data_IF_694942562820
#
_entry.id   IF_694942562820
#
_cell.length_a   1.000
_cell.length_b   1.000
_cell.length_c   1.000
_cell.angle_alpha   90.00
_cell.angle_beta   90.00
_cell.angle_gamma   90.00
#
_symmetry.space_group_name_H-M   'P 1'
#
loop_
_entity.id
_entity.type
_entity.pdbx_description
1 polymer ?
#
# COMPACT_ATOMS: atom_id res chain seq x y z
N UNK A 1 3.15 7.29 -18.71
CA UNK A 1 2.12 6.97 -18.32
C UNK A 1 2.45 7.51 -16.57
N UNK A 2 1.46 8.49 -15.79
CA UNK A 2 1.24 8.85 -14.64
C UNK A 2 1.24 7.85 -13.63
N UNK A 3 1.90 7.47 -12.58
CA UNK A 3 1.96 7.27 -11.40
C UNK A 3 0.81 7.73 -10.94
N UNK A 4 -0.57 6.63 -10.39
CA UNK A 4 -1.38 7.30 -9.41
C UNK A 4 -0.62 8.13 -7.93
N UNK A 5 -0.96 9.34 -7.32
CA UNK A 5 -0.80 9.44 -6.05
C UNK A 5 -1.79 9.84 -5.21
N UNK A 6 -1.98 9.62 -3.99
CA UNK A 6 -2.98 9.46 -2.98
C UNK A 6 -2.73 10.56 -1.87
N UNK A 7 -3.37 11.56 -1.62
CA UNK A 7 -3.36 11.99 -0.35
C UNK A 7 -4.49 11.84 0.57
N UNK A 8 -3.80 10.99 1.81
CA UNK A 8 -5.24 10.82 2.74
C UNK A 8 -4.96 11.28 4.53
N UNK A 9 -5.69 11.25 5.30
CA UNK A 9 -5.57 11.72 6.70
C UNK A 9 -5.31 10.89 7.22
N UNK A 10 -5.31 9.05 6.72
CA UNK A 10 -5.26 7.88 7.59
C UNK A 10 -4.42 7.51 8.49
N UNK A 11 -4.61 7.08 9.71
CA UNK A 11 -3.91 6.81 10.46
C UNK A 11 -3.44 5.67 10.74
N UNK A 12 -3.52 4.74 9.69
CA UNK A 12 -2.90 3.33 9.14
C UNK A 12 -2.83 3.01 8.33
N UNK A 13 -1.85 2.52 7.45
CA UNK A 13 -1.93 1.81 6.44
C UNK A 13 -3.40 1.10 5.75
N UNK A 14 -4.20 0.32 6.62
CA UNK A 14 -5.23 -0.08 5.62
C UNK A 14 -6.26 0.71 5.43
N UNK A 15 -6.23 1.80 6.39
CA UNK A 15 -7.39 2.74 6.13
C UNK A 15 -6.89 3.65 5.16
N UNK A 16 -5.64 4.02 4.90
CA UNK A 16 -4.29 4.69 3.55
C UNK A 16 -4.97 3.62 2.54
N UNK A 17 -4.88 2.28 2.18
CA UNK A 17 -5.01 1.79 1.25
C UNK A 17 -6.45 1.54 0.82
N UNK A 18 -7.40 1.71 1.75
CA UNK A 18 -8.64 1.26 1.61
C UNK A 18 -9.61 2.96 0.75
N UNK A 19 -8.56 4.17 1.02
CA UNK A 19 -9.11 5.97 0.75
C UNK A 19 -8.30 5.38 -1.06
N UNK A 20 -6.85 5.03 -0.70
CA UNK A 20 -6.71 5.15 -2.45
C UNK A 20 -7.46 4.06 -3.63
N UNK A 21 -8.04 2.62 -2.93
CA UNK A 21 -8.82 2.15 -3.46
C UNK A 21 -10.30 3.19 -4.06
N UNK A 22 -10.95 3.53 -2.72
CA UNK A 22 -12.03 4.55 -3.15
C UNK A 22 -12.02 5.21 -4.86
N UNK A 23 -10.67 6.27 -4.67
CA UNK A 23 -10.52 6.70 -5.97
C UNK A 23 -10.11 5.95 -6.93
N UNK A 24 -9.61 4.74 -7.21
CA UNK A 24 -8.83 3.68 -7.80
C UNK A 24 -8.86 2.43 -7.20
N UNK A 25 -10.62 2.18 -7.75
CA UNK A 25 -10.70 0.50 -7.54
C UNK A 25 -10.02 -0.61 -8.37
N UNK A 26 -9.25 -0.34 -8.94
CA UNK A 26 -8.34 -1.49 -9.86
C UNK A 26 -7.03 -1.32 -9.53
N UNK A 27 -6.36 -0.67 -8.63
CA UNK A 27 -5.50 -0.39 -7.43
C UNK A 27 -5.72 -1.81 -6.58
N UNK A 28 -6.99 -2.28 -5.79
CA UNK A 28 -6.78 -2.99 -4.78
C UNK A 28 -6.61 -4.37 -5.30
N UNK A 29 -6.84 -4.89 -7.03
CA UNK A 29 -6.99 -6.12 -7.08
C UNK A 29 -4.78 -6.18 -7.74
N UNK A 30 -4.61 -5.06 -7.85
CA UNK A 30 -3.28 -5.36 -8.15
C UNK A 30 -2.39 -5.47 -6.61
N UNK A 31 -2.51 -4.36 -5.57
CA UNK A 31 -1.54 -4.52 -4.41
C UNK A 31 -2.57 -5.51 -3.69
N UNK A 32 -3.70 -6.03 -3.22
CA UNK A 32 -4.12 -7.26 -2.70
C UNK A 32 -4.64 -8.56 -3.12
N UNK A 33 -4.48 -9.59 -2.53
CA UNK A 33 -5.18 -10.73 -2.76
C UNK A 33 -6.74 -10.62 -2.87
N UNK A 34 -7.31 -11.93 -2.62
CA UNK A 34 -8.83 -12.55 -2.33
C UNK A 34 -9.10 -12.18 -0.93
N UNK A 35 -8.52 -12.23 -0.25
CA UNK A 35 -8.40 -12.82 1.38
C UNK A 35 -7.88 -11.21 1.25
N UNK A 36 -7.62 -10.05 0.87
CA UNK A 36 -7.47 -8.49 1.31
C UNK A 36 -5.79 -8.83 2.22
N UNK A 37 -4.96 -9.67 2.03
CA UNK A 37 -3.48 -9.57 2.13
C UNK A 37 -2.59 -8.76 1.21
N UNK A 38 -1.54 -8.60 1.42
CA UNK A 38 -0.51 -7.83 0.38
C UNK A 38 -0.19 -8.99 -0.30
N UNK A 39 -0.33 -8.81 -1.80
CA UNK A 39 0.22 -9.82 -2.85
C UNK A 39 1.66 -10.40 -2.64
N UNK A 40 1.57 -11.16 -2.76
CA UNK A 40 3.48 -11.67 -2.31
C UNK A 40 4.97 -11.20 -3.28
N UNK A 41 4.00 -10.18 -4.54
CA UNK A 41 4.95 -9.81 -5.79
C UNK A 41 4.75 -8.17 -5.29
N UNK A 42 4.51 -8.01 -4.48
CA UNK A 42 4.07 -6.34 -3.79
C UNK A 42 4.85 -6.21 -2.34
N UNK A 43 5.47 -5.01 -2.65
CA UNK A 43 5.77 -4.53 -1.85
C UNK A 43 5.59 -3.02 -0.97
N UNK A 44 5.09 -2.70 0.51
CA UNK A 44 4.73 -1.53 0.86
C UNK A 44 5.74 -1.01 1.95
N UNK A 45 6.68 0.47 1.08
CA UNK A 45 7.27 1.11 1.97
C UNK A 45 6.41 2.18 3.04
N UNK A 46 6.96 2.27 3.91
CA UNK A 46 6.41 3.76 5.22
C UNK A 46 7.55 4.15 5.24
N UNK A 47 7.79 5.54 4.98
CA UNK A 47 9.03 6.28 5.53
C UNK A 47 10.49 5.78 5.35
N UNK A 48 10.21 4.11 4.03
CA UNK A 48 11.72 3.86 3.72
C UNK A 48 11.82 2.76 4.90
N UNK A 49 10.86 2.23 5.45
CA UNK A 49 10.71 1.01 5.90
C UNK A 49 9.72 0.06 5.63
N UNK A 50 10.02 -1.35 5.24
CA UNK A 50 9.04 -2.36 4.77
C UNK A 50 7.95 -2.14 5.66
N UNK A 51 6.44 -2.16 5.20
CA UNK A 51 5.50 -2.99 6.33
C UNK A 51 6.20 -4.04 6.60
N UNK A 52 5.27 -4.01 8.26
CA UNK A 52 5.75 -5.26 9.13
C UNK A 52 5.05 -6.78 9.04
N UNK A 53 3.52 -6.53 8.64
CA UNK A 53 2.49 -7.65 8.42
C UNK A 53 1.61 -7.27 7.23
N UNK A 54 1.45 -8.25 6.49
CA UNK A 54 1.46 -8.40 5.67
C UNK A 54 0.15 -8.42 5.28
N UNK A 55 -0.57 -9.17 6.21
CA UNK A 55 -2.36 -9.88 6.31
C UNK A 55 -3.11 -8.56 6.99
N UNK A 56 -2.37 -8.22 7.92
CA UNK A 56 -3.29 -7.10 8.81
C UNK A 56 -3.05 -5.70 8.19
N UNK A 57 -1.79 -5.11 7.70
CA UNK A 57 -1.44 -3.95 7.00
C UNK A 57 -1.98 -2.91 8.01
N UNK A 58 -1.32 -2.78 9.63
CA UNK A 58 -1.65 -1.80 10.46
C UNK A 58 -0.97 -0.85 11.23
N UNK A 59 0.26 -1.06 10.14
CA UNK A 59 1.18 0.04 10.31
C UNK A 59 0.67 1.61 11.00
N UNK A 60 1.17 2.09 11.57
CA UNK A 60 0.97 3.64 12.16
C UNK A 60 1.39 4.41 10.72
N UNK A 61 0.71 5.62 10.46
CA UNK A 61 1.38 6.85 9.66
C UNK A 61 1.40 8.07 10.32
N UNK A 62 2.10 8.45 10.21
CA UNK A 62 2.09 10.64 10.96
C UNK A 62 1.39 11.08 9.48
N UNK A 63 1.26 12.56 10.07
CA UNK A 63 0.65 13.06 8.80
C UNK A 63 1.45 13.57 7.82
N UNK A 64 2.62 13.39 7.86
CA UNK A 64 3.67 13.77 7.15
C UNK A 64 4.66 12.28 6.28
N UNK A 65 3.72 11.12 6.70
CA UNK A 65 4.27 10.11 6.01
C UNK A 65 3.88 9.63 4.34
N UNK A 66 4.90 8.76 4.21
CA UNK A 66 4.60 8.31 2.52
C UNK A 66 5.04 7.22 2.69
N UNK A 67 4.22 6.68 1.93
CA UNK A 67 3.37 5.23 1.73
C UNK A 67 3.70 5.08 -0.23
N UNK A 68 4.49 3.93 -0.14
CA UNK A 68 5.08 3.50 -1.58
C UNK A 68 4.65 2.28 -1.79
N UNK A 69 4.09 2.02 -2.90
CA UNK A 69 3.68 0.49 -3.79
C UNK A 69 4.70 0.15 -4.84
N UNK A 70 5.29 -0.83 -4.57
CA UNK A 70 5.82 -1.29 -5.40
C UNK A 70 5.90 -2.68 -6.22
N UNK A 71 6.38 -3.16 -6.96
CA UNK A 71 6.29 -4.50 -7.82
C UNK A 71 7.71 -4.81 -7.46
N UNK A 72 7.71 -6.24 -6.51
CA UNK A 72 8.86 -7.03 -6.36
C UNK A 72 9.48 -7.46 -7.88
N UNK A 73 10.74 -6.41 -8.41
CA UNK A 73 11.29 -7.23 -9.20
C UNK A 73 12.31 -8.25 -8.92
N UNK A 74 11.94 -9.67 -9.03
CA UNK A 74 13.20 -10.80 -9.19
C UNK A 74 14.27 -10.31 -9.92
N UNK A 75 15.36 -9.24 -9.35
CA UNK A 75 16.52 -9.99 -9.91
C UNK A 75 16.65 -11.46 -10.48
N UNK A 76 17.35 -11.38 -11.81
CA UNK A 76 17.78 -12.17 -12.24
C UNK A 76 18.98 -12.77 -11.96
#
# INVERSE_FOLDING_TARGET
MTVPQVETTAADLRAALDACFADHPRLRGYVLDEQGHLRENVVIFIDGQRTRERQRLDDALTPHSQVYILQALSGG
#
